data_IF_584081373586
#
_entry.id   IF_584081373586
#
_cell.length_a   1.000
_cell.length_b   1.000
_cell.length_c   1.000
_cell.angle_alpha   90.00
_cell.angle_beta   90.00
_cell.angle_gamma   90.00
#
_symmetry.space_group_name_H-M   'P 1'
#
loop_
_entity.id
_entity.type
_entity.pdbx_description
1 polymer ?
#
# COMPACT_ATOMS: atom_id res chain seq x y z
N UNK A 1 -69.34 -1.18 16.49
CA UNK A 1 -70.32 -0.10 15.82
C UNK A 1 -70.38 -0.14 14.42
N UNK A 2 -71.23 0.26 13.50
CA UNK A 2 -71.34 -0.30 12.03
C UNK A 2 -70.82 0.86 11.07
N UNK A 3 -71.44 0.15 9.97
CA UNK A 3 -70.97 1.02 8.42
C UNK A 3 -69.98 1.32 7.78
N UNK A 4 -69.92 0.72 6.52
CA UNK A 4 -70.37 1.12 5.29
C UNK A 4 -69.65 2.49 4.87
N UNK A 5 -69.46 2.09 3.39
CA UNK A 5 -68.90 1.63 2.33
C UNK A 5 -67.98 2.50 1.40
N UNK A 6 -67.93 1.38 0.17
CA UNK A 6 -67.64 1.68 -1.44
C UNK A 6 -67.06 3.08 -1.62
N UNK A 7 -65.81 3.04 -2.59
CA UNK A 7 -65.57 3.78 -3.67
C UNK A 7 -64.61 3.07 -4.78
N UNK A 8 -65.36 2.37 -5.45
CA UNK A 8 -64.68 1.25 -6.56
C UNK A 8 -64.49 2.07 -7.80
N UNK A 9 -63.54 3.24 -8.14
CA UNK A 9 -63.01 4.06 -9.12
C UNK A 9 -61.85 4.54 -9.28
N UNK A 10 -61.12 4.13 -8.34
CA UNK A 10 -59.54 3.87 -8.41
C UNK A 10 -58.80 3.02 -9.00
N UNK A 11 -59.54 1.73 -9.17
CA UNK A 11 -58.72 0.89 -10.05
C UNK A 11 -58.39 0.52 -11.53
N UNK A 12 -59.85 1.00 -12.09
CA UNK A 12 -59.40 1.47 -13.54
C UNK A 12 -58.19 2.68 -13.87
N UNK A 13 -58.75 3.47 -12.83
CA UNK A 13 -57.46 4.29 -13.80
C UNK A 13 -56.01 4.36 -13.34
N UNK A 14 -55.87 3.63 -12.54
CA UNK A 14 -54.44 3.07 -11.57
C UNK A 14 -53.87 1.71 -13.19
N UNK A 15 -55.40 1.25 -13.73
CA UNK A 15 -54.73 0.39 -14.65
C UNK A 15 -54.46 1.06 -16.02
N UNK A 16 -55.17 1.58 -16.53
CA UNK A 16 -55.16 2.79 -17.63
C UNK A 16 -53.30 3.43 -17.11
N UNK A 17 -53.36 3.94 -16.58
CA UNK A 17 -51.88 4.66 -16.22
C UNK A 17 -50.72 4.17 -16.51
N UNK A 18 -50.93 2.30 -15.87
CA UNK A 18 -50.09 1.41 -15.93
C UNK A 18 -49.85 0.86 -17.67
N UNK A 19 -50.97 0.87 -18.26
CA UNK A 19 -51.06 0.73 -19.56
C UNK A 19 -50.61 1.37 -20.60
N UNK A 20 -50.82 3.23 -20.54
CA UNK A 20 -50.26 4.11 -21.20
C UNK A 20 -48.83 3.99 -20.44
N UNK A 21 -48.12 3.78 -19.63
CA UNK A 21 -46.69 3.81 -18.83
C UNK A 21 -46.09 2.67 -19.55
N UNK A 22 -46.50 1.35 -20.30
CA UNK A 22 -46.27 0.67 -21.01
C UNK A 22 -46.28 0.60 -22.43
N UNK A 23 -47.35 1.19 -22.85
CA UNK A 23 -46.90 2.04 -24.02
C UNK A 23 -45.90 2.73 -24.49
N UNK A 24 -45.81 4.05 -23.53
CA UNK A 24 -44.87 4.54 -23.61
C UNK A 24 -43.38 3.88 -23.69
N UNK A 25 -43.47 3.13 -22.82
CA UNK A 25 -41.87 2.35 -22.45
C UNK A 25 -41.67 1.61 -23.66
N UNK A 26 -42.46 0.78 -24.78
CA UNK A 26 -42.96 0.21 -25.80
C UNK A 26 -42.10 1.25 -27.03
N UNK A 27 -43.04 2.26 -26.73
CA UNK A 27 -42.76 3.69 -28.40
C UNK A 27 -41.56 4.40 -28.32
N UNK A 28 -40.92 4.29 -26.80
CA UNK A 28 -39.97 5.02 -26.54
C UNK A 28 -38.83 4.20 -26.37
N UNK A 29 -38.25 3.51 -27.83
CA UNK A 29 -37.29 2.44 -28.29
C UNK A 29 -36.30 4.07 -28.84
N UNK A 30 -34.95 4.36 -27.76
CA UNK A 30 -34.49 5.37 -28.35
C UNK A 30 -33.57 4.03 -29.19
N UNK A 31 -33.32 4.62 -30.52
CA UNK A 31 -32.23 4.08 -31.31
C UNK A 31 -31.10 4.31 -30.43
N UNK A 32 -30.85 3.43 -29.66
CA UNK A 32 -29.09 3.65 -29.11
C UNK A 32 -28.69 3.49 -30.51
N UNK A 33 -28.19 4.62 -31.23
CA UNK A 33 -27.02 4.90 -32.06
C UNK A 33 -26.02 4.02 -30.95
N UNK A 34 -25.71 2.67 -31.65
CA UNK A 34 -24.28 2.74 -31.59
C UNK A 34 -23.01 3.55 -31.65
N UNK A 35 -23.12 4.66 -30.73
CA UNK A 35 -21.81 4.59 -31.15
C UNK A 35 -20.57 3.69 -31.22
N UNK A 36 -19.35 3.76 -32.27
CA UNK A 36 -19.03 3.15 -31.80
C UNK A 36 -18.04 3.02 -30.40
N UNK A 37 -17.37 1.88 -30.07
CA UNK A 37 -17.32 1.55 -28.43
C UNK A 37 -16.18 2.63 -28.62
N UNK A 38 -16.04 3.67 -27.98
CA UNK A 38 -14.64 4.37 -27.72
C UNK A 38 -13.85 3.34 -27.91
N UNK A 39 -12.61 4.55 -28.90
CA UNK A 39 -11.68 3.28 -28.66
C UNK A 39 -10.49 3.38 -27.85
N UNK A 40 -10.08 2.06 -27.02
CA UNK A 40 -9.49 2.04 -25.97
C UNK A 40 -8.18 3.12 -26.44
N UNK A 41 -8.51 4.47 -25.23
CA UNK A 41 -7.76 5.27 -25.70
C UNK A 41 -6.36 4.45 -25.24
N UNK A 42 -5.00 4.31 -25.57
CA UNK A 42 -3.94 3.80 -25.23
C UNK A 42 -3.17 4.84 -24.70
N UNK A 43 -2.66 4.23 -23.39
CA UNK A 43 -1.97 5.33 -22.35
C UNK A 43 -0.95 5.99 -23.66
N UNK A 44 -0.29 7.24 -23.41
CA UNK A 44 -0.20 8.06 -23.76
C UNK A 44 1.57 7.93 -23.32
N UNK A 45 2.53 7.67 -23.42
CA UNK A 45 3.46 7.27 -22.97
C UNK A 45 4.41 8.33 -23.03
N UNK A 46 5.32 9.03 -22.57
CA UNK A 46 6.15 9.38 -23.09
C UNK A 46 7.15 8.32 -24.32
N UNK A 47 7.48 8.27 -25.72
CA UNK A 47 8.40 7.66 -26.64
C UNK A 47 9.63 7.32 -26.06
N UNK A 48 10.54 8.34 -25.13
CA UNK A 48 11.67 7.68 -24.20
C UNK A 48 11.83 6.70 -23.18
N UNK A 49 10.36 6.49 -22.48
CA UNK A 49 10.06 5.86 -21.97
C UNK A 49 9.77 4.43 -22.31
N UNK A 50 8.70 4.29 -23.75
CA UNK A 50 8.68 3.35 -24.33
C UNK A 50 10.29 3.13 -24.87
N UNK A 51 10.82 3.42 -25.08
CA UNK A 51 12.29 3.65 -26.17
C UNK A 51 13.29 2.54 -25.20
N UNK A 52 13.29 2.88 -24.39
CA UNK A 52 13.93 2.01 -22.76
C UNK A 52 13.58 0.67 -22.50
N UNK A 53 12.48 0.80 -22.58
CA UNK A 53 11.64 -0.81 -22.11
C UNK A 53 11.54 -1.61 -23.12
N UNK A 54 12.04 -1.10 -24.75
CA UNK A 54 12.13 -2.17 -25.99
C UNK A 54 13.61 -2.40 -25.70
N UNK A 55 14.21 -2.34 -25.00
CA UNK A 55 15.47 -2.39 -24.68
C UNK A 55 15.98 -3.97 -23.64
N UNK A 56 15.56 -5.04 -24.26
CA UNK A 56 15.84 -6.56 -23.17
C UNK A 56 16.77 -6.07 -22.37
N UNK A 57 18.52 -6.16 -22.51
CA UNK A 57 19.53 -6.38 -22.01
C UNK A 57 19.73 -5.49 -20.78
N UNK A 58 18.51 -4.10 -20.37
CA UNK A 58 18.03 -3.65 -18.90
C UNK A 58 16.79 -4.31 -18.37
N UNK A 59 16.29 -4.97 -18.61
CA UNK A 59 15.48 -5.94 -17.75
C UNK A 59 14.36 -4.92 -16.68
N UNK A 60 14.29 -3.69 -17.65
CA UNK A 60 13.58 -3.01 -16.50
C UNK A 60 12.10 -3.73 -16.30
N UNK A 61 12.05 -2.92 -14.95
CA UNK A 61 10.19 -2.62 -14.23
C UNK A 61 9.75 -1.13 -14.12
N UNK A 62 8.99 -0.59 -14.32
CA UNK A 62 7.90 0.28 -13.90
C UNK A 62 8.18 0.50 -12.65
N UNK A 63 8.33 1.85 -11.70
CA UNK A 63 8.61 1.52 -10.43
C UNK A 63 7.57 2.89 -9.93
N UNK A 64 7.33 4.08 -11.02
CA UNK A 64 6.80 5.52 -10.69
C UNK A 64 5.19 5.28 -10.48
N UNK A 65 4.81 5.53 -9.48
CA UNK A 65 2.99 6.15 -9.40
C UNK A 65 2.51 6.82 -10.49
N UNK A 66 2.93 7.54 -11.25
CA UNK A 66 2.57 8.30 -11.77
C UNK A 66 2.25 7.57 -13.51
N UNK A 67 3.61 7.09 -13.78
CA UNK A 67 3.87 5.78 -14.64
C UNK A 67 2.85 4.66 -14.80
N UNK A 68 2.32 3.98 -13.95
CA UNK A 68 1.56 2.91 -13.16
C UNK A 68 0.44 3.60 -13.36
N UNK A 69 -0.23 4.63 -12.57
CA UNK A 69 -1.33 5.20 -12.93
C UNK A 69 -1.96 5.49 -14.07
N UNK A 70 -0.85 6.03 -15.30
CA UNK A 70 -1.33 5.96 -16.51
C UNK A 70 -1.31 4.93 -17.08
N UNK A 71 -0.62 3.69 -17.09
CA UNK A 71 -0.62 2.70 -17.37
C UNK A 71 -2.54 2.32 -17.48
N UNK A 72 -2.41 1.82 -16.01
CA UNK A 72 -3.94 1.65 -15.36
C UNK A 72 -5.19 1.78 -15.93
N UNK A 73 -5.13 3.53 -15.99
CA UNK A 73 -6.40 4.10 -16.71
C UNK A 73 -6.12 4.91 -17.92
N UNK A 74 -5.43 5.00 -18.42
CA UNK A 74 -4.97 5.60 -19.51
C UNK A 74 -5.07 7.09 -19.24
N UNK A 75 -5.35 7.47 -18.10
CA UNK A 75 -4.68 9.23 -17.65
C UNK A 75 -3.60 8.96 -17.30
N UNK A 76 -3.02 9.96 -18.26
CA UNK A 76 -1.32 10.15 -18.49
C UNK A 76 -1.14 11.62 -18.02
N UNK A 77 -1.68 12.58 -17.26
CA UNK A 77 -1.81 13.48 -17.06
C UNK A 77 -0.51 14.34 -16.08
N UNK A 78 -0.65 13.30 -14.61
CA UNK A 78 0.43 13.12 -13.56
C UNK A 78 1.69 12.53 -14.41
N UNK A 79 1.84 11.79 -15.58
CA UNK A 79 3.22 11.81 -16.01
C UNK A 79 4.02 12.15 -17.04
N UNK A 80 2.62 13.59 -17.74
CA UNK A 80 2.99 14.39 -18.41
C UNK A 80 3.72 15.64 -17.67
N UNK A 81 3.10 15.56 -16.27
CA UNK A 81 3.63 16.64 -15.37
C UNK A 81 4.65 16.69 -14.59
N UNK A 82 5.03 15.17 -14.54
CA UNK A 82 6.15 14.59 -14.19
C UNK A 82 7.74 15.44 -14.63
N UNK A 83 8.70 15.81 -13.74
CA UNK A 83 9.97 16.00 -14.11
C UNK A 83 10.84 14.92 -14.19
N UNK A 84 11.01 13.85 -13.66
CA UNK A 84 11.25 12.76 -13.76
C UNK A 84 10.54 11.38 -13.36
N UNK A 85 11.04 10.15 -13.53
CA UNK A 85 9.93 8.80 -14.10
C UNK A 85 10.84 7.82 -13.26
N UNK A 86 11.04 7.21 -12.30
CA UNK A 86 11.55 6.24 -11.58
C UNK A 86 11.19 5.00 -12.25
N UNK A 87 12.17 3.71 -12.62
CA UNK A 87 12.21 2.64 -13.59
C UNK A 87 13.28 1.67 -12.44
N UNK A 88 13.52 0.45 -12.52
CA UNK A 88 14.18 -0.29 -11.45
C UNK A 88 14.33 -1.07 -12.64
N UNK A 89 15.92 -2.05 -12.53
CA UNK A 89 16.61 -3.20 -13.22
C UNK A 89 16.96 -4.36 -12.36
N UNK A 90 16.57 -5.25 -12.64
CA UNK A 90 17.33 -6.53 -11.97
C UNK A 90 18.60 -6.74 -12.73
N UNK A 91 19.31 -5.76 -13.14
CA UNK A 91 20.75 -5.75 -13.77
C UNK A 91 21.60 -6.23 -12.39
N UNK A 92 22.39 -6.73 -12.15
CA UNK A 92 23.78 -7.28 -11.41
C UNK A 92 24.46 -5.61 -10.64
N UNK A 93 24.38 -4.75 -11.68
CA UNK A 93 24.91 -3.41 -11.68
C UNK A 93 25.27 -2.46 -12.45
N UNK A 94 25.28 -1.50 -12.50
CA UNK A 94 25.16 -0.13 -13.11
C UNK A 94 26.25 -0.28 -14.50
N UNK A 95 26.66 -1.35 -14.72
CA UNK A 95 27.24 -1.65 -16.13
C UNK A 95 26.84 -2.07 -16.93
N UNK A 96 25.31 -2.23 -16.83
CA UNK A 96 24.12 -2.58 -17.74
C UNK A 96 23.61 -1.60 -18.45
N UNK A 97 23.97 -0.07 -18.11
CA UNK A 97 23.87 0.78 -18.48
C UNK A 97 24.87 1.49 -19.69
N UNK A 98 26.03 0.92 -19.88
CA UNK A 98 26.99 0.78 -20.79
C UNK A 98 26.87 0.53 -22.18
N UNK A 99 25.64 -0.36 -21.97
CA UNK A 99 24.49 -0.71 -23.28
C UNK A 99 23.90 0.42 -24.12
N UNK A 100 23.61 1.21 -23.23
CA UNK A 100 23.02 2.75 -23.95
C UNK A 100 23.95 3.54 -24.03
N UNK A 101 24.97 3.71 -24.17
CA UNK A 101 26.03 4.90 -24.72
C UNK A 101 26.31 5.19 -26.13
N UNK A 102 26.07 4.43 -26.93
CA UNK A 102 25.79 4.86 -28.01
C UNK A 102 24.52 4.98 -28.49
N UNK A 103 23.54 5.56 -27.69
CA UNK A 103 21.93 5.81 -27.95
C UNK A 103 22.37 7.30 -28.15
N UNK A 104 21.40 8.06 -28.58
CA UNK A 104 20.97 9.90 -27.64
C UNK A 104 20.72 9.62 -26.50
N UNK A 105 21.12 9.17 -25.97
CA UNK A 105 20.89 9.61 -24.52
C UNK A 105 21.47 10.01 -23.74
N UNK A 106 21.46 11.05 -23.23
CA UNK A 106 22.61 11.47 -21.70
C UNK A 106 22.21 10.87 -20.62
N UNK A 107 23.45 10.02 -20.28
CA UNK A 107 23.61 9.26 -19.26
C UNK A 107 24.33 10.22 -17.87
N UNK A 108 23.97 10.23 -16.76
CA UNK A 108 24.66 10.50 -15.93
C UNK A 108 24.63 9.09 -14.75
N UNK A 109 25.99 8.62 -14.51
CA UNK A 109 26.09 7.50 -13.36
C UNK A 109 25.78 8.16 -12.11
N UNK A 110 24.91 8.44 -11.32
CA UNK A 110 25.12 8.82 -10.04
C UNK A 110 25.78 7.71 -8.86
N UNK A 111 25.43 6.45 -9.20
CA UNK A 111 26.06 5.83 -7.82
C UNK A 111 26.22 4.24 -8.99
N UNK A 112 27.00 2.96 -8.28
CA UNK A 112 27.06 1.99 -8.66
C UNK A 112 25.49 1.36 -8.64
N UNK A 113 24.32 1.57 -8.25
CA UNK A 113 23.35 1.30 -8.29
C UNK A 113 22.09 2.42 -9.30
N UNK A 114 22.48 3.35 -9.55
CA UNK A 114 21.77 4.41 -9.69
C UNK A 114 22.17 5.24 -11.06
N UNK A 115 21.32 5.64 -12.27
CA UNK A 115 21.72 6.38 -13.29
C UNK A 115 20.39 7.24 -13.53
N UNK A 116 20.98 8.39 -13.67
CA UNK A 116 19.99 9.36 -15.12
C UNK A 116 20.00 9.34 -16.25
N UNK A 117 19.00 9.04 -16.95
CA UNK A 117 19.11 9.17 -18.49
C UNK A 117 18.18 10.21 -18.78
N UNK A 118 19.26 11.38 -19.62
CA UNK A 118 18.05 12.42 -20.45
C UNK A 118 17.68 12.25 -21.59
N UNK A 119 16.91 12.73 -22.08
CA UNK A 119 16.39 12.63 -23.46
C UNK A 119 16.76 14.18 -24.19
N UNK A 120 17.41 14.49 -25.30
CA UNK A 120 16.93 15.55 -25.69
C UNK A 120 16.33 15.66 -26.52
N UNK A 121 15.01 16.01 -26.87
CA UNK A 121 13.85 16.04 -27.99
C UNK A 121 14.60 17.93 -28.81
N UNK A 122 14.49 17.56 -29.99
CA UNK A 122 14.58 18.51 -31.10
C UNK A 122 14.08 20.51 -30.49
N UNK A 123 13.02 19.67 -29.51
CA UNK A 123 12.54 21.32 -28.40
C UNK A 123 12.81 21.47 -27.61
N UNK A 124 14.02 20.73 -26.89
CA UNK A 124 14.29 20.78 -25.59
C UNK A 124 14.59 19.90 -24.86
N UNK A 125 15.28 19.79 -23.18
CA UNK A 125 15.14 18.36 -22.61
C UNK A 125 13.37 18.37 -21.80
N UNK A 126 13.13 16.89 -22.26
CA UNK A 126 11.80 16.95 -21.70
C UNK A 126 11.29 16.02 -20.83
N UNK A 127 12.09 15.47 -20.02
CA UNK A 127 12.04 14.40 -18.30
C UNK A 127 13.14 13.51 -18.61
N UNK A 128 13.63 13.28 -17.53
CA UNK A 128 14.64 12.63 -17.08
C UNK A 128 14.16 11.46 -16.45
N UNK A 129 14.75 10.07 -16.64
CA UNK A 129 14.44 8.83 -15.90
C UNK A 129 15.11 8.55 -15.43
N UNK A 130 15.25 8.23 -14.06
CA UNK A 130 16.03 7.99 -13.19
C UNK A 130 15.56 5.92 -12.77
N UNK A 131 16.94 5.17 -13.22
CA UNK A 131 16.80 3.92 -13.13
C UNK A 131 17.85 3.24 -11.80
N UNK A 132 17.21 2.65 -11.24
CA UNK A 132 17.83 2.12 -9.88
C UNK A 132 17.88 0.42 -9.92
N UNK A 133 19.09 0.18 -9.84
CA UNK A 133 19.41 -1.34 -9.13
C UNK A 133 18.31 -1.84 -8.36
N UNK A 134 17.91 -2.92 -8.41
CA UNK A 134 16.85 -3.67 -7.47
C UNK A 134 17.47 -4.64 -7.08
N UNK A 135 18.11 -4.59 -6.27
CA UNK A 135 19.01 -5.48 -5.40
C UNK A 135 18.06 -6.13 -4.17
N UNK A 136 18.09 -8.05 -4.82
CA UNK A 136 17.10 -8.65 -4.19
C UNK A 136 18.52 -9.12 -2.84
N UNK A 137 17.71 -9.26 -1.70
CA UNK A 137 18.16 -10.11 -0.76
C UNK A 137 18.29 -11.33 -0.68
N UNK A 138 19.62 -12.37 -0.42
CA UNK A 138 19.53 -13.37 -0.71
C UNK A 138 19.23 -14.62 0.22
N UNK A 139 18.59 -13.78 1.22
CA UNK A 139 18.09 -14.23 3.41
C UNK A 139 16.52 -13.88 2.90
N UNK A 140 16.21 -12.69 2.01
CA UNK A 140 14.99 -12.08 2.89
C UNK A 140 14.13 -11.67 1.22
N UNK A 141 12.85 -11.78 1.63
CA UNK A 141 11.94 -11.54 0.78
C UNK A 141 11.48 -9.77 0.43
N UNK A 142 12.97 -9.15 0.04
CA UNK A 142 12.73 -7.90 -0.67
C UNK A 142 13.66 -7.27 -1.79
N UNK A 143 13.41 -6.48 -2.58
CA UNK A 143 14.18 -5.76 -3.39
C UNK A 143 14.97 -4.31 -2.58
N UNK A 144 16.05 -4.21 -2.33
CA UNK A 144 16.34 -2.87 -1.82
C UNK A 144 16.50 -1.92 -2.93
N UNK A 145 16.33 -0.72 -2.99
CA UNK A 145 16.62 0.74 -3.77
C UNK A 145 17.68 1.16 -3.02
N UNK A 146 18.75 1.66 -3.05
CA UNK A 146 19.56 2.79 -2.48
C UNK A 146 19.02 3.81 -2.97
N UNK A 147 19.34 4.63 -1.50
CA UNK A 147 19.25 6.25 -1.57
C UNK A 147 20.12 7.20 -2.07
N UNK A 148 20.05 8.46 -2.68
CA UNK A 148 21.20 9.21 -3.66
C UNK A 148 20.36 10.86 -3.20
N UNK A 149 21.67 11.25 -2.80
CA UNK A 149 21.32 12.97 -2.03
C UNK A 149 20.98 13.87 -3.28
N UNK A 150 21.13 13.34 -4.36
CA UNK A 150 21.38 15.08 -5.08
C UNK A 150 20.51 14.06 -6.56
N UNK A 151 19.61 13.57 -6.90
CA UNK A 151 17.94 14.15 -6.70
C UNK A 151 18.22 13.45 -5.38
N UNK A 152 17.17 13.89 -4.35
CA UNK A 152 16.96 13.01 -3.22
C UNK A 152 16.25 12.01 -3.53
N UNK A 153 16.76 10.75 -3.48
CA UNK A 153 16.42 9.38 -4.30
C UNK A 153 16.32 8.76 -2.47
N UNK A 154 14.74 8.86 -2.03
CA UNK A 154 14.26 7.96 -0.88
C UNK A 154 14.74 6.07 -0.77
N UNK A 155 15.61 5.83 0.30
CA UNK A 155 16.05 4.37 0.20
C UNK A 155 15.09 3.58 0.77
N UNK A 156 14.50 2.69 0.05
CA UNK A 156 13.53 1.73 0.15
C UNK A 156 13.92 0.16 -0.15
N UNK A 157 13.01 -0.45 0.38
CA UNK A 157 12.76 -2.17 0.51
C UNK A 157 11.33 -2.35 0.21
N UNK A 158 10.84 -2.95 -0.89
CA UNK A 158 9.67 -3.20 -1.43
C UNK A 158 9.86 -5.05 -1.00
N UNK A 159 8.56 -5.59 -0.76
CA UNK A 159 8.48 -7.18 -0.67
C UNK A 159 8.35 -7.53 -1.99
N UNK A 160 9.33 -8.24 -2.58
CA UNK A 160 9.35 -8.94 -3.87
C UNK A 160 8.31 -9.01 -4.22
N UNK A 161 7.79 -8.41 -5.43
CA UNK A 161 6.75 -8.85 -6.61
C UNK A 161 6.90 -9.30 -7.77
N UNK A 162 6.09 -10.49 -8.67
CA UNK A 162 5.60 -10.60 -9.51
C UNK A 162 5.62 -9.44 -10.65
N UNK A 163 5.59 -9.50 -11.76
CA UNK A 163 5.48 -8.48 -12.92
C UNK A 163 4.71 -9.18 -13.91
N UNK A 164 4.16 -8.28 -14.72
CA UNK A 164 3.59 -7.92 -15.97
C UNK A 164 3.60 -7.30 -16.99
N UNK A 165 3.68 -8.14 -18.32
CA UNK A 165 3.66 -6.69 -19.27
C UNK A 165 2.63 -5.99 -19.56
N UNK A 166 1.98 -4.73 -19.60
CA UNK A 166 1.21 -4.37 -20.23
C UNK A 166 1.72 -3.17 -21.10
N UNK A 167 0.91 -2.72 -22.33
CA UNK A 167 1.49 -2.00 -23.37
C UNK A 167 3.19 -2.11 -23.88
N UNK A 168 3.47 -2.94 -23.33
CA UNK A 168 5.08 -2.69 -23.79
C UNK A 168 5.69 -2.64 -22.45
N UNK A 169 5.47 -2.71 -21.19
CA UNK A 169 6.11 -1.73 -19.80
C UNK A 169 5.78 -3.23 -19.45
N UNK A 170 7.01 -3.46 -18.56
CA UNK A 170 7.08 -4.39 -17.43
C UNK A 170 6.73 -3.47 -16.11
N UNK A 171 5.57 -4.11 -15.38
CA UNK A 171 4.94 -3.15 -14.44
C UNK A 171 4.64 -4.62 -13.50
N UNK A 172 4.61 -4.48 -12.05
CA UNK A 172 4.19 -4.75 -11.14
C UNK A 172 2.68 -5.54 -11.45
N UNK A 173 2.62 -6.86 -10.39
CA UNK A 173 1.40 -7.35 -11.27
C UNK A 173 -0.10 -6.87 -10.58
N UNK A 174 0.32 -6.61 -8.94
CA UNK A 174 -0.67 -5.99 -8.23
C UNK A 174 -0.22 -4.24 -7.91
N UNK A 175 -0.54 -3.64 -9.08
CA UNK A 175 0.13 -2.08 -9.34
C UNK A 175 -1.03 -1.22 -7.79
N UNK A 176 -2.21 -1.47 -7.28
CA UNK A 176 -2.76 -0.57 -6.05
C UNK A 176 -1.58 -1.03 -4.78
N UNK A 177 -1.55 -2.38 -4.66
CA UNK A 177 -0.68 -2.18 -3.32
C UNK A 177 0.67 -2.33 -3.95
N UNK A 178 1.57 -2.24 -5.03
CA UNK A 178 2.61 -1.86 -4.95
C UNK A 178 2.61 -0.10 -4.85
N UNK A 179 1.52 0.64 -5.38
CA UNK A 179 1.64 2.21 -5.14
C UNK A 179 1.50 2.66 -3.78
N UNK A 180 0.89 1.96 -3.14
CA UNK A 180 0.29 1.94 -1.49
C UNK A 180 1.63 1.82 -0.65
N UNK A 181 2.82 0.98 -1.03
CA UNK A 181 3.98 0.35 -0.86
C UNK A 181 4.87 1.43 -1.11
N UNK A 182 4.56 1.79 -2.63
CA UNK A 182 6.03 2.89 -2.86
C UNK A 182 5.59 4.42 -2.19
N UNK A 183 4.39 5.00 -2.14
CA UNK A 183 3.68 5.83 -1.30
C UNK A 183 4.80 6.14 0.26
N UNK A 184 4.31 4.64 0.82
CA UNK A 184 4.98 5.11 2.63
C UNK A 184 6.16 4.33 2.96
N UNK A 185 6.58 3.19 2.01
CA UNK A 185 7.19 2.49 2.32
C UNK A 185 8.51 3.01 2.19
N UNK A 186 9.52 3.41 3.33
CA UNK A 186 11.01 3.04 3.07
C UNK A 186 12.03 2.13 3.87
N UNK A 187 13.23 2.37 3.24
CA UNK A 187 14.11 1.54 4.04
C UNK A 187 14.71 2.31 4.89
N UNK A 188 14.92 1.80 6.54
CA UNK A 188 15.33 1.84 7.44
C UNK A 188 16.26 0.89 8.25
N UNK A 189 17.55 1.17 7.95
CA UNK A 189 18.56 0.45 8.50
C UNK A 189 18.09 0.39 9.93
N UNK A 190 18.63 -0.17 10.97
CA UNK A 190 18.53 -0.48 11.99
C UNK A 190 19.65 -0.35 12.60
N UNK A 191 19.57 0.13 14.58
CA UNK A 191 21.03 0.22 14.78
C UNK A 191 21.25 -1.28 15.43
N UNK A 192 22.85 -1.58 14.66
CA UNK A 192 22.98 -3.14 14.58
C UNK A 192 23.70 -3.10 16.03
N UNK A 193 24.45 -1.88 16.34
CA UNK A 193 25.33 -1.66 17.32
C UNK A 193 24.48 -1.99 18.37
N UNK A 194 23.69 -1.27 18.44
CA UNK A 194 22.74 -1.43 19.79
C UNK A 194 21.89 -3.22 19.82
N UNK A 195 21.56 -3.87 19.07
CA UNK A 195 21.29 -4.45 19.49
C UNK A 195 22.06 -5.95 19.95
N UNK A 196 23.43 -5.59 19.53
CA UNK A 196 24.11 -6.80 20.92
C UNK A 196 23.99 -6.60 22.15
N UNK A 197 23.93 -5.48 22.87
CA UNK A 197 23.21 -5.39 24.17
C UNK A 197 22.09 -6.04 24.39
N UNK A 198 20.68 -6.82 23.77
CA UNK A 198 19.80 -7.19 23.78
C UNK A 198 19.72 -8.69 23.60
N UNK A 199 20.72 -8.89 23.32
CA UNK A 199 20.61 -10.56 23.28
C UNK A 199 20.44 -11.43 24.71
N UNK A 200 19.43 -12.44 24.37
CA UNK A 200 18.54 -13.04 25.00
C UNK A 200 18.45 -14.79 24.83
N UNK A 201 19.00 -15.63 25.97
CA UNK A 201 18.89 -16.79 25.19
C UNK A 201 17.25 -17.31 25.48
N UNK A 202 16.71 -18.24 24.82
CA UNK A 202 15.72 -18.65 24.61
C UNK A 202 14.14 -17.60 24.25
N UNK A 203 14.22 -16.44 23.26
CA UNK A 203 13.35 -15.93 23.78
C UNK A 203 12.02 -16.39 23.52
N UNK A 204 10.85 -15.86 23.94
CA UNK A 204 9.51 -16.04 23.35
C UNK A 204 9.27 -15.75 22.07
N UNK A 205 10.00 -14.87 21.66
CA UNK A 205 9.88 -14.26 20.63
C UNK A 205 10.53 -15.46 19.87
N UNK A 206 9.89 -15.98 18.53
CA UNK A 206 10.82 -16.70 17.41
C UNK A 206 10.55 -16.47 16.40
N UNK A 207 11.27 -16.87 15.42
CA UNK A 207 11.02 -16.42 13.62
C UNK A 207 9.97 -16.40 13.50
N UNK A 208 9.09 -17.48 14.19
CA UNK A 208 7.62 -18.19 12.86
C UNK A 208 7.06 -17.03 13.43
N UNK A 209 6.68 -16.56 14.82
CA UNK A 209 6.31 -15.53 15.09
C UNK A 209 6.66 -13.90 14.50
N UNK A 210 7.59 -13.34 14.13
CA UNK A 210 8.07 -12.30 13.04
C UNK A 210 7.38 -12.37 11.51
N UNK A 211 7.41 -14.11 11.20
CA UNK A 211 6.44 -14.31 10.29
C UNK A 211 5.11 -13.91 10.25
N UNK A 212 4.95 -14.65 11.30
CA UNK A 212 3.27 -14.66 11.19
C UNK A 212 2.35 -12.93 11.41
N UNK A 213 3.53 -12.05 12.11
CA UNK A 213 3.83 -10.64 11.81
C UNK A 213 3.83 -9.50 10.75
N UNK A 214 4.64 -10.46 9.82
CA UNK A 214 4.64 -9.74 8.38
C UNK A 214 3.52 -10.06 7.28
N UNK A 215 3.33 -11.41 7.80
CA UNK A 215 1.89 -11.93 7.05
C UNK A 215 0.68 -10.93 7.38
N UNK A 216 0.87 -10.95 8.57
CA UNK A 216 -0.74 -9.73 9.45
C UNK A 216 -0.59 -8.55 8.60
N UNK A 217 0.42 -8.02 8.80
CA UNK A 217 0.55 -6.66 7.75
C UNK A 217 0.27 -6.82 6.26
N UNK A 218 0.50 -7.83 5.50
CA UNK A 218 0.11 -8.11 4.23
C UNK A 218 -1.49 -7.97 4.20
N UNK A 219 -2.04 -8.90 5.27
CA UNK A 219 -3.30 -8.11 4.83
C UNK A 219 -3.88 -7.38 5.37
N UNK A 220 -3.28 -6.67 6.26
CA UNK A 220 -4.04 -4.84 5.97
C UNK A 220 -3.62 -4.57 4.96
N UNK A 221 -2.38 -4.63 4.03
CA UNK A 221 -2.46 -4.01 2.73
C UNK A 221 -3.24 -4.21 1.92
N UNK A 222 -3.30 -5.81 1.83
CA UNK A 222 -4.85 -5.69 0.66
C UNK A 222 -5.98 -5.62 1.08
N UNK A 223 -6.48 -4.91 2.26
CA UNK A 223 -7.73 -4.23 2.83
C UNK A 223 -6.91 -2.76 2.11
N UNK A 224 -6.10 -2.40 1.79
CA UNK A 224 -6.12 -0.66 1.70
C UNK A 224 -5.40 -0.13 3.56
N UNK A 225 -5.09 -0.82 4.39
CA UNK A 225 -4.55 -0.35 5.21
C UNK A 225 -3.14 -0.85 5.81
N UNK A 226 -2.54 0.08 6.55
CA UNK A 226 -1.19 0.56 6.47
C UNK A 226 -0.70 -0.17 8.15
N UNK A 227 -0.28 -1.14 8.43
CA UNK A 227 0.41 -1.55 9.89
C UNK A 227 1.30 -0.67 10.38
N UNK A 228 1.48 -0.14 11.17
CA UNK A 228 2.44 0.88 11.88
C UNK A 228 2.86 0.23 13.22
N UNK A 229 3.89 0.13 13.58
CA UNK A 229 4.43 -0.37 15.25
C UNK A 229 4.30 0.43 15.84
N UNK A 230 3.44 -0.27 17.24
CA UNK A 230 3.11 0.92 18.43
C UNK A 230 4.15 0.00 19.70
N UNK A 231 3.93 0.59 21.09
CA UNK A 231 4.43 0.02 21.89
C UNK A 231 5.49 -0.37 22.45
N UNK A 232 5.52 -1.52 22.66
CA UNK A 232 6.48 -2.28 23.11
C UNK A 232 7.68 -2.83 21.73
N UNK A 233 6.62 -3.16 21.19
CA UNK A 233 6.84 -3.23 19.50
C UNK A 233 7.76 -2.22 18.50
N UNK A 234 7.33 -1.54 18.84
CA UNK A 234 7.89 -0.05 18.34
C UNK A 234 9.65 -0.16 18.95
N UNK A 235 9.44 -0.10 20.06
CA UNK A 235 10.49 0.11 20.87
C UNK A 235 11.83 -1.23 20.82
N UNK A 236 11.31 -1.98 20.45
CA UNK A 236 11.77 -3.75 20.10
C UNK A 236 12.69 -3.16 18.86
N UNK A 237 11.73 -2.72 17.70
CA UNK A 237 12.42 -2.35 16.32
C UNK A 237 13.80 -1.62 16.83
N UNK A 238 13.47 -0.58 17.50
CA UNK A 238 14.18 0.85 17.42
C UNK A 238 15.38 0.41 18.44
N UNK A 239 15.52 -0.75 19.53
CA UNK A 239 16.55 -0.79 20.40
C UNK A 239 17.03 -2.17 20.18
N UNK A 240 16.68 -3.01 19.11
CA UNK A 240 17.37 -4.53 19.49
C UNK A 240 17.06 -5.23 17.68
N UNK A 241 16.91 -3.93 16.71
CA UNK A 241 16.51 -4.70 15.31
C UNK A 241 15.27 -5.93 15.23
N UNK A 242 14.31 -5.74 15.91
CA UNK A 242 13.35 -7.17 15.99
C UNK A 242 12.30 -6.70 17.04
N UNK A 243 11.45 -7.78 17.58
CA UNK A 243 10.87 -7.71 18.71
C UNK A 243 12.06 -7.90 19.60
N UNK A 244 11.04 -7.18 21.23
CA UNK A 244 11.52 -7.43 22.14
C UNK A 244 11.02 -9.50 22.74
N UNK A 245 12.08 -9.50 23.52
CA UNK A 245 12.31 -11.34 22.99
C UNK A 245 11.47 -11.92 23.80
N UNK A 246 11.26 -11.17 24.86
CA UNK A 246 10.22 -11.38 26.22
C UNK A 246 8.74 -11.15 26.21
N UNK A 247 8.44 -10.27 25.24
CA UNK A 247 7.04 -9.91 25.29
C UNK A 247 6.31 -11.10 24.91
N UNK A 248 4.89 -11.07 25.36
CA UNK A 248 3.76 -11.64 25.49
C UNK A 248 2.51 -11.31 24.20
N UNK A 249 3.12 -9.70 23.76
CA UNK A 249 2.09 -9.45 22.30
C UNK A 249 2.58 -8.29 21.91
N UNK A 250 1.60 -8.38 20.65
CA UNK A 250 2.17 -6.89 19.82
C UNK A 250 1.59 -6.18 19.98
N UNK A 251 1.88 -4.86 19.30
CA UNK A 251 1.67 -3.61 19.62
C UNK A 251 1.66 -3.07 18.10
N UNK A 252 0.70 -2.79 17.27
CA UNK A 252 0.12 -2.31 15.64
C UNK A 252 -0.90 -1.26 15.82
N UNK A 253 -0.38 -0.46 14.90
CA UNK A 253 -1.48 1.10 14.92
C UNK A 253 -2.05 1.00 13.54
N UNK A 254 -3.02 1.45 13.17
CA UNK A 254 -3.90 1.62 12.38
C UNK A 254 -4.51 3.29 11.61
N UNK A 255 -4.33 3.54 11.29
CA UNK A 255 -5.39 4.73 11.15
C UNK A 255 -6.43 5.08 11.02
N UNK A 256 -7.57 4.89 11.84
CA UNK A 256 -8.94 5.22 11.43
C UNK A 256 -9.57 5.50 10.28
N UNK A 257 -8.85 6.32 9.65
CA UNK A 257 -9.41 6.92 7.72
C UNK A 257 -9.38 5.63 7.03
N UNK A 258 -8.48 4.77 7.47
CA UNK A 258 -8.01 3.77 6.54
C UNK A 258 -8.76 2.46 6.78
N UNK A 259 -9.40 2.63 8.24
CA UNK A 259 -10.35 1.07 8.22
C UNK A 259 -11.15 0.52 7.39
N UNK A 260 -11.13 -0.42 6.72
CA UNK A 260 -11.52 -1.21 6.10
C UNK A 260 -12.51 -2.77 7.19
N UNK A 261 -13.43 -2.62 6.54
CA UNK A 261 -14.07 -4.20 7.49
C UNK A 261 -13.80 -5.32 6.52
N UNK A 262 -13.40 -5.37 5.68
CA UNK A 262 -12.81 -6.44 4.63
C UNK A 262 -11.28 -7.03 5.09
N UNK A 263 -10.94 -6.13 5.71
CA UNK A 263 -9.78 -7.26 6.81
C UNK A 263 -10.37 -8.50 8.11
N UNK A 264 -11.80 -7.88 8.48
CA UNK A 264 -12.24 -9.18 9.56
C UNK A 264 -12.62 -9.89 8.64
N UNK A 265 -13.30 -10.14 7.30
CA UNK A 265 -13.28 -11.08 6.85
C UNK A 265 -12.02 -12.14 6.26
N UNK A 266 -10.86 -11.03 5.58
CA UNK A 266 -10.07 -11.59 6.22
C UNK A 266 -9.34 -12.58 6.55
N UNK A 267 -9.25 -12.09 7.90
CA UNK A 267 -8.98 -12.40 8.87
C UNK A 267 -9.63 -13.95 9.27
N UNK A 268 -11.13 -13.96 9.52
CA UNK A 268 -11.77 -14.78 9.47
C UNK A 268 -11.98 -15.83 8.27
N UNK A 269 -11.41 -15.97 7.52
CA UNK A 269 -11.16 -16.76 6.09
C UNK A 269 -9.77 -17.27 5.91
N UNK A 270 -9.17 -16.73 6.86
CA UNK A 270 -7.71 -17.36 7.16
C UNK A 270 -7.63 -18.52 8.34
N UNK A 271 -6.81 -19.63 7.47
CA UNK A 271 -6.60 -20.64 8.64
C UNK A 271 -5.89 -20.40 9.85
N UNK A 272 -5.30 -19.33 9.94
CA UNK A 272 -4.03 -18.99 10.98
C UNK A 272 -4.46 -17.83 11.35
N UNK A 273 -5.09 -17.36 11.46
CA UNK A 273 -5.58 -15.99 11.80
C UNK A 273 -6.44 -15.86 12.61
N UNK A 274 -6.94 -15.84 13.78
CA UNK A 274 -8.15 -15.75 14.77
C UNK A 274 -8.07 -14.62 15.48
N UNK A 275 -9.83 -13.56 15.31
CA UNK A 275 -10.00 -12.34 16.62
C UNK A 275 -10.16 -13.49 17.65
N UNK A 276 -9.66 -13.08 18.58
CA UNK A 276 -9.74 -13.07 20.01
C UNK A 276 -10.72 -12.25 20.47
N UNK A 277 -10.47 -10.92 20.92
CA UNK A 277 -11.06 -9.84 20.76
C UNK A 277 -11.29 -8.68 20.08
N UNK A 278 -12.59 -7.93 20.52
CA UNK A 278 -12.97 -6.87 19.92
C UNK A 278 -13.42 -5.63 21.12
N UNK A 279 -13.12 -4.38 21.02
CA UNK A 279 -13.02 -3.92 21.41
C UNK A 279 -13.87 -2.16 20.92
N UNK A 280 -15.15 -1.16 21.45
CA UNK A 280 -15.12 -0.75 21.20
C UNK A 280 -15.81 -0.40 19.92
N UNK A 281 -15.98 0.92 19.35
CA UNK A 281 -16.16 1.07 17.57
C UNK A 281 -15.90 1.84 17.02
N UNK A 282 -16.03 1.81 15.72
CA UNK A 282 -15.34 2.59 14.64
C UNK A 282 -15.19 3.86 14.82
N UNK A 283 -16.11 4.81 15.24
CA UNK A 283 -16.39 5.82 16.01
C UNK A 283 -16.03 6.33 16.75
N UNK A 284 -15.36 5.39 18.05
CA UNK A 284 -14.67 5.45 19.37
C UNK A 284 -14.09 4.55 19.55
N UNK A 285 -12.50 4.37 19.96
CA UNK A 285 -12.09 3.47 20.47
C UNK A 285 -11.84 2.31 19.78
N UNK A 286 -11.61 1.97 18.96
CA UNK A 286 -11.85 1.01 18.01
C UNK A 286 -10.57 -0.25 18.51
N UNK A 287 -10.28 -1.39 18.72
CA UNK A 287 -9.15 -2.49 19.01
C UNK A 287 -9.86 -3.61 18.35
N UNK A 288 -8.69 -4.50 17.83
CA UNK A 288 -8.59 -5.91 17.96
C UNK A 288 -7.39 -6.49 18.28
N UNK A 289 -8.26 -7.71 18.82
CA UNK A 289 -6.62 -8.65 18.85
C UNK A 289 -6.72 -9.67 18.12
N UNK A 290 -5.31 -10.02 17.64
CA UNK A 290 -5.72 -10.98 16.65
C UNK A 290 -4.45 -12.50 17.09
N UNK A 291 -4.47 -13.50 17.20
CA UNK A 291 -3.63 -14.64 17.17
C UNK A 291 -2.18 -14.49 15.93
N UNK A 292 -0.99 -14.65 16.68
CA UNK A 292 0.07 -14.71 15.92
C UNK A 292 0.29 -16.41 15.51
N UNK A 293 0.57 -16.42 14.62
CA UNK A 293 1.34 -17.46 14.53
C UNK A 293 2.29 -18.39 14.72
N UNK A 294 2.98 -19.34 15.13
CA UNK A 294 4.09 -19.27 15.87
C UNK A 294 4.07 -20.29 16.76
N UNK A 295 4.99 -21.06 17.61
CA UNK A 295 5.18 -22.07 18.26
C UNK A 295 4.73 -22.04 19.85
N UNK A 296 4.48 -20.58 20.06
CA UNK A 296 3.75 -20.59 21.72
C UNK A 296 2.43 -19.59 21.16
N UNK A 297 1.36 -19.00 22.42
CA UNK A 297 0.59 -18.74 22.09
C UNK A 297 0.73 -16.84 22.01
N UNK A 298 0.89 -16.70 21.35
CA UNK A 298 0.85 -14.85 21.01
C UNK A 298 -0.11 -14.63 20.12
N UNK A 299 -0.19 -13.29 20.33
CA UNK A 299 -1.03 -12.10 19.91
C UNK A 299 -1.13 -10.47 19.59
N UNK A 300 -1.16 -10.14 18.38
CA UNK A 300 -1.34 -8.79 18.36
C UNK A 300 -2.13 -7.90 18.71
N UNK A 301 -2.33 -6.89 19.26
CA UNK A 301 -3.16 -6.04 19.49
C UNK A 301 -3.20 -4.59 18.81
N UNK A 302 -4.17 -4.73 18.15
CA UNK A 302 -3.97 -3.77 16.76
C UNK A 302 -5.04 -2.33 17.41
N UNK A 303 -4.51 -1.30 17.33
CA UNK A 303 -5.21 -0.03 17.84
C UNK A 303 -5.59 1.02 16.56
N UNK A 304 -6.94 1.23 16.65
CA UNK A 304 -6.75 2.38 15.71
C UNK A 304 -7.06 3.82 16.00
N UNK A 305 -6.08 4.39 16.07
CA UNK A 305 -5.61 5.58 15.76
C UNK A 305 -6.37 6.94 15.24
N UNK A 306 -7.42 7.56 16.08
CA UNK A 306 -8.39 9.07 15.76
C UNK A 306 -7.44 9.86 15.86
N UNK A 307 -7.76 10.66 14.71
CA UNK A 307 -6.64 12.33 14.35
C UNK A 307 -7.47 13.47 15.97
N UNK A 308 -6.46 13.68 16.62
CA UNK A 308 -7.08 15.00 16.94
C UNK A 308 -6.54 15.97 16.86
N UNK A 309 -7.07 16.90 16.49
CA UNK A 309 -6.63 18.06 15.71
C UNK A 309 -5.90 18.07 14.28
N UNK A 310 -4.42 19.15 14.28
CA UNK A 310 -3.59 18.69 13.30
C UNK A 310 -2.16 17.89 13.82
N UNK A 311 -1.77 17.87 14.85
CA UNK A 311 -0.77 17.75 15.23
C UNK A 311 -0.61 16.45 16.80
N UNK A 312 -1.92 15.78 16.71
CA UNK A 312 -2.01 14.59 17.47
C UNK A 312 -2.68 13.46 17.07
N UNK A 313 -2.51 12.53 16.83
CA UNK A 313 -3.60 11.06 16.73
C UNK A 313 -3.36 10.79 17.97
N UNK A 314 -4.51 9.68 18.85
CA UNK A 314 -5.01 8.73 20.20
C UNK A 314 -5.69 7.66 19.63
N UNK A 315 -5.28 6.73 20.65
CA UNK A 315 -5.86 5.48 20.28
C UNK A 315 -6.59 5.61 21.90
N UNK A 316 -7.69 4.43 21.86
CA UNK A 316 -7.61 4.46 23.23
C UNK A 316 -7.12 2.86 23.88
N UNK A 317 -7.01 2.77 25.26
CA UNK A 317 -6.08 1.63 25.58
C UNK A 317 -7.28 1.32 26.49
N UNK A 318 -7.41 -0.13 26.79
CA UNK A 318 -8.22 -0.58 28.09
C UNK A 318 -7.34 -1.40 29.23
N UNK A 319 -7.19 -0.51 30.68
CA UNK A 319 -6.45 -1.97 31.23
C UNK A 319 -7.46 -2.45 32.17
N UNK A 320 -6.88 -3.59 32.56
CA UNK A 320 -7.40 -4.47 33.52
C UNK A 320 -8.03 -3.89 34.80
N UNK A 321 -8.88 -4.79 35.42
CA UNK A 321 -10.21 -4.29 36.38
C UNK A 321 -9.42 -3.80 37.36
N UNK A 322 -10.04 -2.63 38.14
CA UNK A 322 -10.69 -2.53 39.47
C UNK A 322 -12.32 -2.85 39.83
N UNK A 323 -12.72 -2.71 39.06
CA UNK A 323 -14.55 -3.21 39.30
C UNK A 323 -14.91 -3.02 37.69
N UNK A 324 -15.76 -4.03 37.30
CA UNK A 324 -16.63 -4.28 35.92
C UNK A 324 -16.94 -2.95 34.89
N UNK A 325 -15.68 -2.53 35.22
CA UNK A 325 -15.91 -1.92 34.19
C UNK A 325 -14.26 -1.58 33.38
N UNK A 326 -13.99 -1.38 32.38
CA UNK A 326 -12.31 -1.20 31.53
C UNK A 326 -12.48 0.24 31.61
N UNK A 327 -11.75 1.14 32.52
CA UNK A 327 -11.31 2.04 32.26
C UNK A 327 -10.98 2.20 30.78
N UNK A 328 -11.39 3.11 29.92
CA UNK A 328 -11.32 3.88 28.77
C UNK A 328 -10.01 4.69 29.08
N UNK A 329 -8.82 4.29 29.26
CA UNK A 329 -7.61 5.72 29.11
C UNK A 329 -7.27 5.50 27.55
N UNK A 330 -7.02 7.26 26.99
CA UNK A 330 -6.30 7.41 25.60
C UNK A 330 -4.65 7.63 26.04
N UNK A 331 -3.80 7.47 24.97
CA UNK A 331 -2.94 7.96 25.04
C UNK A 331 -3.09 8.79 23.58
N UNK A 332 -2.00 9.69 23.35
CA UNK A 332 -1.89 10.70 22.37
C UNK A 332 -0.10 10.56 21.87
N UNK A 333 -0.17 10.13 20.61
CA UNK A 333 0.66 10.58 19.60
C UNK A 333 1.16 11.91 19.13
N UNK A 334 1.94 12.49 19.38
CA UNK A 334 1.83 13.55 18.38
C UNK A 334 2.42 12.98 16.57
N UNK A 335 1.72 13.68 16.26
CA UNK A 335 2.20 13.74 14.63
C UNK A 335 3.02 13.90 14.50
N UNK A 336 4.09 13.54 14.46
CA UNK A 336 5.36 14.18 14.06
C UNK A 336 5.55 14.94 13.04
N UNK A 337 5.70 16.34 13.48
CA UNK A 337 6.93 16.70 12.39
C UNK A 337 8.35 16.37 13.01
N UNK A 338 8.59 15.63 13.54
CA UNK A 338 10.34 14.87 13.07
C UNK A 338 10.06 14.45 12.18
N UNK A 339 11.15 14.22 11.85
CA UNK A 339 11.19 13.13 10.21
C UNK A 339 11.79 12.16 10.88
N UNK A 340 10.34 11.78 11.10
CA UNK A 340 10.44 10.31 11.01
C UNK A 340 9.50 9.66 10.40
N UNK A 341 10.08 9.78 8.79
CA UNK A 341 9.79 9.36 7.34
C UNK A 341 9.08 7.43 7.66
N UNK A 342 9.03 6.83 8.51
CA UNK A 342 9.01 5.87 9.08
C UNK A 342 7.76 4.84 9.03
N UNK A 343 8.15 4.08 8.20
CA UNK A 343 7.47 2.52 8.06
C UNK A 343 8.88 1.58 8.56
N UNK A 344 8.50 0.81 9.47
CA UNK A 344 8.90 0.08 10.47
C UNK A 344 9.37 -1.46 9.86
N UNK A 345 10.65 -2.10 9.95
CA UNK A 345 11.11 -3.17 9.33
C UNK A 345 10.91 -4.26 10.05
N UNK A 346 10.22 -5.45 10.71
CA UNK A 346 10.06 -6.13 11.18
C UNK A 346 11.09 -7.46 10.56
N UNK A 347 12.45 -7.78 11.00
CA UNK A 347 13.32 -8.91 10.61
C UNK A 347 13.52 -10.34 11.75
#
# INVERSE_FOLDING_TARGET
MFCRARNLKSSVAVLIVLLLLWVLLRLYNPKIDEQPLEASNEPEIPFNIKALFAFEGLQLVALDPALLKCLKTSKCVELQAADAVHLGTYATNGSAFQLLMDKPWHIQSLSPHTTLIGYEYEIGYNKTVLISVLQASPDKDYLKIYGYKEPEIVPRAIKSFKTVTSYGITVPRDIDSFILRWKRGRFLECRHDLKKHYKKENPVITPSHIQGLSRLSELFLESGQVAILLGGTLLGWYRQCGVIPYTTDLDIGIKIAEFNSTFLEFVKNDDEFRILRQIGRKEYGFEFSVTIPGDTNMYADIFYLYRQGAAFEWATVTYGKSYNYKRLSYFRLPKTKIRVKNCIKMT
#
